data_IF_660588312813
#
_entry.id   IF_660588312813
#
_cell.length_a   1.000
_cell.length_b   1.000
_cell.length_c   1.000
_cell.angle_alpha   90.00
_cell.angle_beta   90.00
_cell.angle_gamma   90.00
#
_symmetry.space_group_name_H-M   'P 1'
#
loop_
_entity.id
_entity.type
_entity.pdbx_description
1 polymer ?
#
# COMPACT_ATOMS: atom_id res chain seq x y z
N UNK A 1 21.24 7.32 1.27
CA UNK A 1 19.60 6.37 0.56
C UNK A 1 19.11 5.56 1.81
N UNK A 2 17.81 6.07 2.08
CA UNK A 2 16.91 5.65 3.53
C UNK A 2 15.67 4.87 2.09
N UNK A 3 15.27 3.92 3.27
CA UNK A 3 14.09 2.58 2.11
C UNK A 3 12.79 3.24 2.93
N UNK A 4 11.91 3.31 2.16
CA UNK A 4 10.32 3.65 2.66
C UNK A 4 9.54 2.57 1.54
N UNK A 5 8.53 1.70 2.89
CA UNK A 5 7.93 0.64 2.09
C UNK A 5 6.39 1.77 2.00
N UNK A 6 6.04 1.46 1.13
CA UNK A 6 4.14 1.74 0.96
C UNK A 6 3.93 0.74 0.67
N UNK A 7 2.71 0.43 1.41
CA UNK A 7 1.96 -0.29 1.60
C UNK A 7 0.76 0.07 1.58
N UNK A 8 -0.20 -0.40 -0.20
CA UNK A 8 -2.12 0.09 -0.05
C UNK A 8 -2.18 -1.11 0.05
N UNK A 9 -3.50 -1.06 0.80
CA UNK A 9 -4.81 -2.02 1.37
C UNK A 9 -6.00 -1.26 0.32
N UNK A 10 -6.65 -2.22 -0.18
CA UNK A 10 -7.64 -2.37 -0.70
C UNK A 10 -9.03 -3.35 -0.20
N UNK A 11 -10.19 -3.00 0.41
CA UNK A 11 -10.75 -3.46 1.10
C UNK A 11 -11.69 -4.04 -0.57
N UNK A 12 -11.80 -4.87 -0.83
CA UNK A 12 -12.26 -5.84 -1.74
C UNK A 12 -13.90 -6.29 -1.33
N UNK A 13 -14.71 -5.49 -1.31
CA UNK A 13 -16.01 -5.90 -1.18
C UNK A 13 -16.77 -6.57 -2.02
N UNK A 14 -17.07 -7.66 -1.37
CA UNK A 14 -17.68 -9.10 -2.51
C UNK A 14 -19.10 -8.25 -2.33
N UNK A 15 -20.52 -8.67 -3.28
CA UNK A 15 -21.30 -7.99 -2.84
C UNK A 15 -22.31 -8.54 -2.42
N UNK A 16 -21.51 -9.87 -1.85
CA UNK A 16 -23.04 -10.64 -0.77
C UNK A 16 -22.69 -10.57 0.62
N UNK A 17 -21.66 -9.90 1.09
CA UNK A 17 -21.14 -10.02 2.64
C UNK A 17 -21.16 -11.21 3.37
N UNK A 18 -20.39 -12.25 2.67
CA UNK A 18 -19.65 -13.17 3.37
C UNK A 18 -18.13 -13.18 3.44
N UNK A 19 -17.38 -12.84 4.27
CA UNK A 19 -16.14 -13.64 4.22
C UNK A 19 -15.69 -14.52 3.67
N UNK A 20 -15.28 -14.73 2.66
CA UNK A 20 -14.88 -16.30 2.37
C UNK A 20 -13.81 -16.70 3.07
N UNK A 21 -13.75 -17.91 4.30
CA UNK A 21 -12.14 -18.11 4.51
C UNK A 21 -11.20 -18.91 3.62
N UNK A 22 -11.56 -18.72 2.44
CA UNK A 22 -9.97 -19.24 1.83
C UNK A 22 -8.77 -18.90 1.81
N UNK A 23 -7.84 -19.39 1.79
CA UNK A 23 -6.21 -18.84 1.60
C UNK A 23 -5.99 -18.29 0.50
N UNK A 24 -7.12 -18.64 -1.05
CA UNK A 24 -6.71 -18.36 -1.86
C UNK A 24 -7.80 -16.68 -2.15
N UNK A 25 -8.21 -16.27 -1.21
CA UNK A 25 -9.18 -14.54 -0.96
C UNK A 25 -7.99 -13.85 -0.48
N UNK A 26 -7.06 -14.24 0.29
CA UNK A 26 -5.87 -13.76 0.73
C UNK A 26 -4.99 -13.11 -0.37
N UNK A 27 -4.55 -13.54 -1.24
CA UNK A 27 -4.58 -12.42 -2.97
C UNK A 27 -5.39 -11.89 -3.52
N UNK A 28 -6.78 -11.74 -2.81
CA UNK A 28 -7.63 -10.60 -3.75
C UNK A 28 -8.26 -9.84 -2.15
N UNK A 29 -7.35 -9.70 -0.96
CA UNK A 29 -7.17 -8.67 -0.05
C UNK A 29 -5.93 -7.67 -1.20
N UNK A 30 -6.65 -6.87 -1.69
CA UNK A 30 -5.91 -6.03 -2.62
C UNK A 30 -4.64 -5.54 -1.92
N UNK A 31 -3.42 -6.06 -1.40
CA UNK A 31 -2.69 -5.23 -0.58
C UNK A 31 -1.29 -5.20 -1.29
N UNK A 32 -0.85 -4.39 -2.08
CA UNK A 32 0.65 -4.01 -2.85
C UNK A 32 1.75 -3.48 -1.65
N UNK A 33 2.63 -3.94 -1.64
CA UNK A 33 3.58 -3.10 -1.28
C UNK A 33 4.24 -3.25 -2.04
N UNK A 34 5.23 -1.89 -2.15
CA UNK A 34 6.29 -1.57 -2.60
C UNK A 34 7.13 -0.87 -2.19
N UNK A 35 8.56 -0.73 -2.58
CA UNK A 35 9.65 0.09 -2.07
C UNK A 35 10.21 1.22 -2.85
N UNK A 36 10.14 2.37 -2.26
CA UNK A 36 10.75 3.87 -2.19
C UNK A 36 12.02 3.93 -1.76
N UNK A 37 13.01 4.51 -2.42
CA UNK A 37 14.46 4.91 -2.10
C UNK A 37 13.97 6.49 -2.05
N UNK A 38 14.83 7.39 -0.83
CA UNK A 38 14.37 8.69 -0.31
C UNK A 38 16.35 9.01 0.12
N UNK A 39 16.73 10.08 -0.24
CA UNK A 39 17.38 11.09 -0.10
C UNK A 39 17.37 11.36 1.54
N UNK A 40 16.58 11.72 2.13
CA UNK A 40 16.13 12.49 3.90
C UNK A 40 15.12 11.42 4.47
N UNK A 41 14.80 11.54 5.49
CA UNK A 41 13.46 11.24 6.20
C UNK A 41 12.52 12.02 6.38
N UNK A 42 12.88 13.33 5.36
CA UNK A 42 12.06 14.77 5.24
C UNK A 42 9.97 14.16 5.46
N UNK A 43 9.41 14.66 5.80
CA UNK A 43 8.05 14.68 5.78
C UNK A 43 8.09 14.39 3.89
N UNK A 44 7.68 15.13 3.50
CA UNK A 44 7.88 15.71 1.82
C UNK A 44 8.00 14.66 1.51
N UNK A 45 9.07 13.94 1.44
CA UNK A 45 10.02 12.59 1.01
C UNK A 45 8.59 11.57 0.67
N UNK A 46 8.39 11.45 2.10
CA UNK A 46 7.53 10.06 2.61
C UNK A 46 5.82 10.28 1.76
N UNK A 47 5.59 11.09 1.44
CA UNK A 47 4.35 12.25 0.77
C UNK A 47 4.30 12.26 0.18
N UNK A 48 6.05 12.03 -0.97
CA UNK A 48 6.07 12.32 -2.45
C UNK A 48 5.72 10.42 -2.85
N UNK A 49 6.52 9.68 -1.64
CA UNK A 49 6.52 8.16 -2.27
C UNK A 49 5.09 7.56 -1.85
N UNK A 50 3.91 8.04 -1.36
CA UNK A 50 2.68 7.82 -0.85
C UNK A 50 1.76 8.44 -2.39
N UNK A 51 2.24 9.41 -2.53
CA UNK A 51 1.45 9.81 -3.91
C UNK A 51 1.99 9.32 -5.33
N UNK A 52 3.48 8.71 -5.00
CA UNK A 52 3.85 8.09 -6.10
C UNK A 52 2.83 6.80 -6.38
N UNK A 53 2.72 6.31 -5.24
CA UNK A 53 2.00 4.87 -5.14
C UNK A 53 0.54 5.03 -5.48
N UNK A 54 -0.10 6.22 -5.31
CA UNK A 54 -1.52 6.34 -5.56
C UNK A 54 -1.70 6.06 -6.99
N UNK A 55 -0.54 7.50 -7.75
CA UNK A 55 -0.78 7.64 -9.01
C UNK A 55 -0.61 6.57 -9.95
N UNK A 56 0.23 5.27 -9.28
CA UNK A 56 0.75 4.21 -9.99
C UNK A 56 -0.45 2.88 -9.79
N UNK A 57 -1.23 2.40 -8.62
CA UNK A 57 -1.81 1.82 -8.00
C UNK A 57 -3.29 3.01 -7.35
N UNK A 58 -4.14 3.38 -8.37
CA UNK A 58 -5.43 4.08 -8.21
C UNK A 58 -6.39 2.78 -7.54
N UNK A 59 -7.40 3.74 -6.66
CA UNK A 59 -8.65 2.66 -6.27
C UNK A 59 -7.84 2.30 -5.16
N UNK A 60 -6.87 2.18 -3.82
CA UNK A 60 -6.43 2.03 -2.60
C UNK A 60 -6.91 2.37 -1.82
N UNK A 61 -8.06 1.97 -0.62
CA UNK A 61 -8.74 2.82 0.36
C UNK A 61 -8.04 3.40 1.42
N UNK A 62 -6.82 2.40 1.62
CA UNK A 62 -5.35 2.71 2.59
C UNK A 62 -4.58 2.83 2.15
N UNK A 63 -3.68 3.76 2.19
CA UNK A 63 -1.99 2.98 1.96
C UNK A 63 -1.59 3.78 3.15
N UNK A 64 -0.16 3.33 3.52
CA UNK A 64 0.87 3.56 4.60
C UNK A 64 2.25 3.69 4.04
N UNK A 65 2.79 4.61 4.50
CA UNK A 65 4.72 4.33 4.54
C UNK A 65 4.90 4.02 5.74
N UNK A 66 5.71 3.17 5.82
CA UNK A 66 7.35 3.12 6.42
C UNK A 66 8.21 3.56 6.47
N UNK A 67 9.18 4.18 7.15
CA UNK A 67 10.71 4.00 7.01
C UNK A 67 11.04 2.94 7.61
N UNK A 68 12.24 2.46 6.12
CA UNK A 68 12.94 0.62 7.00
C UNK A 68 14.18 1.21 7.07
N UNK A 69 14.80 0.48 7.70
CA UNK A 69 16.33 0.66 8.06
C UNK A 69 17.28 -0.22 6.92
#
# INVERSE_FOLDING_TARGET
>A
MKKVQVTGRQNIRIPNGKLHDDASLKALDGIITEVYYIDSDSRKEIEDCIDRFYIKHPGFDTVQAILVE
#
